data_IF_459093343636
#
_entry.id   IF_459093343636
#
_cell.length_a   1.000
_cell.length_b   1.000
_cell.length_c   1.000
_cell.angle_alpha   90.00
_cell.angle_beta   90.00
_cell.angle_gamma   90.00
#
_symmetry.space_group_name_H-M   'P 1'
#
loop_
_entity.id
_entity.type
_entity.pdbx_description
1 polymer ?
#
# COMPACT_ATOMS: atom_id res chain seq x y z
N UNK A 1 2.22 16.22 42.26
CA UNK A 1 3.16 14.94 42.66
C UNK A 1 3.11 15.20 41.29
N UNK A 2 4.34 14.87 40.68
CA UNK A 2 4.72 14.41 39.09
C UNK A 2 4.20 15.55 38.12
N UNK A 3 4.51 16.79 37.88
CA UNK A 3 5.01 17.09 36.50
C UNK A 3 6.28 16.75 36.31
N UNK A 4 6.45 15.48 35.81
CA UNK A 4 7.70 14.89 35.39
C UNK A 4 7.14 13.76 33.37
N UNK A 5 7.63 14.19 32.94
CA UNK A 5 7.70 13.19 31.51
C UNK A 5 6.38 12.96 30.60
N UNK A 6 6.30 14.76 29.80
CA UNK A 6 5.31 14.66 28.36
C UNK A 6 7.04 14.10 27.95
N UNK A 7 7.28 12.92 28.13
CA UNK A 7 8.40 12.28 26.99
C UNK A 7 7.09 12.04 25.89
N UNK A 8 7.41 12.59 24.52
CA UNK A 8 7.06 12.81 23.26
C UNK A 8 6.76 11.26 22.72
N UNK A 9 5.86 10.40 23.30
CA UNK A 9 5.72 9.27 22.82
C UNK A 9 5.14 9.12 21.42
N UNK A 10 6.37 8.33 20.67
CA UNK A 10 5.89 8.15 19.47
C UNK A 10 4.79 6.75 19.30
N UNK A 11 3.13 7.32 18.80
CA UNK A 11 2.22 6.70 18.52
C UNK A 11 2.67 6.10 16.94
N UNK A 12 2.26 4.83 17.08
CA UNK A 12 2.55 4.33 15.65
C UNK A 12 1.03 3.99 15.39
N UNK A 13 0.36 4.30 13.59
CA UNK A 13 -1.01 3.94 13.60
C UNK A 13 -1.05 3.47 12.70
N UNK A 14 -1.39 2.24 12.58
CA UNK A 14 -1.87 0.81 11.10
C UNK A 14 -2.64 1.29 10.09
N UNK A 15 -3.01 1.40 8.65
CA UNK A 15 -4.14 1.47 8.52
C UNK A 15 -3.89 0.67 6.83
N UNK A 16 -2.54 0.23 6.89
CA UNK A 16 -2.51 -1.03 5.54
C UNK A 16 -3.00 -2.11 6.76
N UNK A 17 -3.68 -3.11 5.91
CA UNK A 17 -4.38 -4.20 6.40
C UNK A 17 -5.15 -4.06 7.68
N UNK A 18 -4.88 -4.09 8.70
CA UNK A 18 -5.43 -4.29 9.97
C UNK A 18 -5.45 -2.51 10.39
N UNK A 19 -6.57 -2.27 11.11
CA UNK A 19 -6.44 -0.78 11.84
C UNK A 19 -5.94 -1.16 12.93
N UNK A 20 -4.71 -0.43 13.53
CA UNK A 20 -4.14 -0.74 15.05
C UNK A 20 -3.57 0.31 15.67
N UNK A 21 -3.72 1.10 16.31
CA UNK A 21 -2.89 2.20 17.40
C UNK A 21 -2.15 1.59 18.71
N UNK A 22 -1.00 1.45 18.57
CA UNK A 22 0.42 1.54 19.01
C UNK A 22 0.83 2.87 20.03
N UNK A 23 0.86 2.97 21.17
CA UNK A 23 1.30 4.12 21.56
C UNK A 23 2.22 3.62 22.95
N UNK A 24 3.54 4.07 22.80
CA UNK A 24 4.98 3.33 23.17
C UNK A 24 5.02 1.76 23.10
N UNK A 25 4.69 1.28 22.08
CA UNK A 25 4.22 0.17 21.36
C UNK A 25 3.63 -0.84 21.99
N UNK A 26 2.50 0.21 22.79
CA UNK A 26 1.42 -0.82 22.96
C UNK A 26 -0.19 -1.04 22.65
N UNK A 27 -0.30 -1.58 22.27
CA UNK A 27 -1.93 -1.67 21.56
C UNK A 27 -3.31 -0.74 21.98
N UNK A 28 -3.71 0.25 21.41
CA UNK A 28 -4.82 1.00 22.40
C UNK A 28 -6.45 0.19 21.75
N UNK A 29 -7.17 -0.22 22.45
CA UNK A 29 -8.43 -0.36 22.05
C UNK A 29 -9.33 0.88 22.03
N UNK A 30 -9.98 1.31 21.15
CA UNK A 30 -10.95 2.44 20.61
C UNK A 30 -12.20 2.00 20.22
N UNK A 31 -13.42 2.52 20.83
CA UNK A 31 -14.64 2.80 20.22
C UNK A 31 -14.71 3.28 18.38
N UNK A 32 -15.86 2.52 17.94
CA UNK A 32 -15.75 2.89 16.73
C UNK A 32 -15.20 4.32 16.17
N UNK A 33 -15.96 5.27 16.70
CA UNK A 33 -15.94 6.51 16.41
C UNK A 33 -14.60 6.99 16.73
N UNK A 34 -13.64 6.84 17.48
CA UNK A 34 -12.52 7.09 17.08
C UNK A 34 -11.99 6.59 16.43
N UNK A 35 -11.70 5.55 15.75
CA UNK A 35 -11.47 4.29 15.37
C UNK A 35 -11.50 4.92 14.06
N UNK A 36 -13.00 5.17 13.39
CA UNK A 36 -12.66 6.01 11.89
C UNK A 36 -11.94 7.39 12.15
N UNK A 37 -11.71 8.02 13.14
CA UNK A 37 -11.56 9.09 13.07
C UNK A 37 -9.81 8.84 12.61
N UNK A 38 -9.25 8.69 13.36
CA UNK A 38 -7.99 8.81 13.23
C UNK A 38 -7.47 7.45 12.05
N UNK A 39 -8.39 6.71 11.53
CA UNK A 39 -8.23 5.93 10.17
C UNK A 39 -8.38 6.80 8.72
N UNK A 40 -9.18 8.07 9.12
CA UNK A 40 -9.65 8.89 8.23
C UNK A 40 -8.36 9.81 7.90
N UNK A 41 -7.52 10.23 9.10
CA UNK A 41 -6.78 11.36 9.24
C UNK A 41 -5.49 10.96 8.73
N UNK A 42 -5.27 9.65 9.19
CA UNK A 42 -4.20 8.63 8.32
C UNK A 42 -4.40 8.60 7.17
N UNK A 43 -5.19 8.40 6.25
CA UNK A 43 -5.63 7.87 5.03
C UNK A 43 -5.59 9.12 4.23
N UNK A 44 -5.93 10.29 4.28
CA UNK A 44 -6.20 11.39 3.81
C UNK A 44 -4.57 12.14 4.23
N UNK A 45 -4.20 12.09 5.43
CA UNK A 45 -2.74 12.94 5.81
C UNK A 45 -3.23 14.92 5.69
N UNK A 46 -2.20 15.12 5.90
CA UNK A 46 -2.57 17.10 6.16
C UNK A 46 -3.22 17.57 6.96
N UNK A 47 -3.47 18.61 7.12
CA UNK A 47 -5.28 19.25 7.80
C UNK A 47 -6.37 19.11 7.55
N UNK A 48 -6.73 18.81 7.94
CA UNK A 48 -8.16 18.03 7.45
C UNK A 48 -9.76 19.31 7.99
N UNK A 49 -10.13 19.79 7.25
CA UNK A 49 -11.27 20.77 7.95
C UNK A 49 -12.61 19.91 8.81
N UNK A 50 -13.02 20.07 9.95
CA UNK A 50 -13.92 20.07 11.08
C UNK A 50 -15.29 19.28 10.08
N UNK A 51 -15.78 20.47 9.38
CA UNK A 51 -16.92 20.01 8.71
C UNK A 51 -17.49 19.08 7.54
N UNK A 52 -15.61 18.77 6.42
CA UNK A 52 -15.83 18.05 5.63
C UNK A 52 -15.05 16.55 6.52
N UNK A 53 -14.81 16.34 7.54
CA UNK A 53 -14.57 15.45 8.41
C UNK A 53 -15.68 14.66 8.97
N UNK A 54 -16.71 15.56 9.71
CA UNK A 54 -18.02 15.82 10.11
C UNK A 54 -18.96 15.14 8.74
N UNK A 55 -19.03 15.36 7.93
CA UNK A 55 -19.98 15.13 6.76
C UNK A 55 -19.43 13.79 5.98
N UNK A 56 -18.26 13.58 5.83
CA UNK A 56 -17.37 12.09 5.72
C UNK A 56 -18.01 11.12 6.80
N UNK A 57 -17.44 11.25 7.52
CA UNK A 57 -17.55 10.59 8.68
C UNK A 57 -18.68 10.33 9.73
N UNK A 58 -19.76 10.93 9.16
CA UNK A 58 -21.14 11.09 10.12
C UNK A 58 -22.22 11.80 9.02
N UNK A 59 -22.48 11.93 7.96
CA UNK A 59 -23.28 12.54 6.77
C UNK A 59 -24.38 12.19 6.92
N UNK A 60 -24.82 10.47 7.37
CA UNK A 60 -25.94 10.65 7.01
C UNK A 60 -26.76 10.23 8.51
N UNK A 61 -26.40 11.53 9.83
CA UNK A 61 -27.14 12.09 10.56
C UNK A 61 -27.30 13.39 10.87
N UNK A 62 -28.35 13.99 11.69
CA UNK A 62 -28.05 15.49 11.20
C UNK A 62 -27.06 16.02 11.96
N UNK A 63 -26.79 17.56 11.31
CA UNK A 63 -25.40 18.31 11.90
C UNK A 63 -25.21 18.12 12.86
N UNK A 64 -26.24 18.52 14.02
CA UNK A 64 -26.00 19.00 15.33
C UNK A 64 -25.11 17.31 16.63
N UNK A 65 -25.92 15.97 15.59
CA UNK A 65 -25.30 15.41 16.18
C UNK A 65 -24.39 14.83 15.75
N UNK A 66 -23.88 14.66 14.23
CA UNK A 66 -22.69 14.34 13.82
C UNK A 66 -21.36 15.41 14.62
N UNK A 67 -21.49 16.46 14.69
CA UNK A 67 -20.87 17.52 15.72
C UNK A 67 -20.44 17.16 17.33
N UNK A 68 -21.48 16.37 17.51
CA UNK A 68 -21.35 16.01 18.90
C UNK A 68 -20.54 14.35 18.82
N UNK A 69 -20.43 14.12 17.71
CA UNK A 69 -20.25 12.65 17.90
C UNK A 69 -18.77 12.74 17.14
N UNK A 70 -18.23 13.72 16.21
CA UNK A 70 -16.72 14.46 16.43
C UNK A 70 -16.16 14.53 17.69
N UNK A 71 -16.98 15.38 18.36
CA UNK A 71 -16.40 15.73 19.97
C UNK A 71 -15.87 14.55 20.67
N UNK A 72 -17.56 13.91 20.75
CA UNK A 72 -17.05 12.74 21.84
C UNK A 72 -15.57 12.33 21.49
N UNK A 73 -15.46 11.69 19.53
CA UNK A 73 -14.49 10.73 19.22
C UNK A 73 -12.99 11.49 19.84
N UNK A 74 -12.41 13.27 19.58
CA UNK A 74 -11.67 13.97 19.80
C UNK A 74 -11.71 13.94 21.00
N UNK A 75 -12.57 13.94 22.12
CA UNK A 75 -12.33 13.73 23.83
C UNK A 75 -11.67 12.70 23.83
N UNK A 76 -12.26 11.38 23.34
CA UNK A 76 -11.92 10.10 23.62
C UNK A 76 -10.34 10.44 23.16
N UNK A 77 -10.10 10.32 22.20
CA UNK A 77 -8.45 10.07 21.21
C UNK A 77 -7.59 11.24 22.61
N UNK A 78 -8.51 12.40 22.78
CA UNK A 78 -7.33 13.09 23.86
C UNK A 78 -6.96 12.97 25.16
N UNK A 79 -7.91 11.79 25.47
CA UNK A 79 -7.47 10.73 26.82
C UNK A 79 -6.01 10.18 26.69
N UNK A 80 -5.72 10.01 25.40
CA UNK A 80 -4.60 8.97 25.26
C UNK A 80 -3.22 9.99 26.05
N UNK A 81 -2.75 9.22 26.07
CA UNK A 81 -0.80 9.91 26.41
C UNK A 81 -0.03 10.38 25.46
N UNK A 82 -0.13 10.14 24.26
CA UNK A 82 0.27 10.71 23.26
C UNK A 82 -0.44 11.84 22.62
N UNK A 83 -1.54 12.01 22.80
CA UNK A 83 -2.57 12.95 22.23
C UNK A 83 -2.25 12.67 20.30
N UNK A 84 -3.27 12.08 19.87
CA UNK A 84 -2.52 12.10 18.60
C UNK A 84 -2.65 12.77 17.47
N UNK A 85 -4.28 13.78 18.12
CA UNK A 85 -4.75 14.44 17.02
C UNK A 85 -4.38 16.68 17.38
N UNK A 86 -3.94 16.92 16.65
CA UNK A 86 -3.90 18.59 16.68
C UNK A 86 -5.13 18.77 16.41
N UNK A 87 -6.24 19.49 17.30
CA UNK A 87 -7.18 19.96 17.10
C UNK A 87 -6.99 21.74 16.93
N UNK A 88 -7.38 22.41 15.96
CA UNK A 88 -7.72 23.39 15.85
C UNK A 88 -9.18 23.96 16.25
N UNK A 89 -9.00 25.47 15.32
CA UNK A 89 -10.60 26.13 15.20
C UNK A 89 -11.43 25.08 14.22
N UNK A 90 -10.94 24.77 13.46
CA UNK A 90 -11.94 24.83 11.95
C UNK A 90 -10.81 23.85 11.31
N UNK A 91 -10.01 22.73 11.68
CA UNK A 91 -8.84 21.84 11.24
C UNK A 91 -8.48 20.89 12.34
N UNK A 92 -8.65 19.32 11.90
CA UNK A 92 -8.02 18.28 12.56
C UNK A 92 -6.87 18.09 11.91
N UNK A 93 -5.64 17.55 12.33
CA UNK A 93 -4.72 16.80 11.73
C UNK A 93 -4.17 15.78 12.92
N UNK A 94 -3.05 14.72 12.64
CA UNK A 94 -2.64 13.99 13.17
C UNK A 94 -1.16 14.82 13.68
N UNK A 95 -0.94 14.54 14.49
CA UNK A 95 0.54 15.23 15.32
C UNK A 95 1.71 14.52 14.57
N UNK A 96 2.60 15.68 14.13
CA UNK A 96 3.92 14.85 13.94
C UNK A 96 4.70 13.81 14.71
N UNK A 97 4.64 13.13 15.28
CA UNK A 97 4.64 12.55 16.28
C UNK A 97 4.19 11.11 16.04
N UNK A 98 2.99 11.18 15.35
CA UNK A 98 2.15 10.15 14.50
C UNK A 98 3.10 9.79 13.52
N UNK A 99 3.69 8.26 13.89
CA UNK A 99 4.15 7.49 12.63
C UNK A 99 2.70 6.65 11.95
N UNK A 100 2.04 6.81 10.54
CA UNK A 100 1.83 6.01 9.98
C UNK A 100 2.37 5.48 8.63
N UNK A 101 1.97 4.11 8.52
CA UNK A 101 2.50 2.88 7.99
C UNK A 101 2.29 3.33 6.45
N UNK A 102 0.83 3.65 5.96
CA UNK A 102 0.96 4.06 4.84
C UNK A 102 1.48 5.45 4.13
N UNK A 103 1.98 6.24 4.97
CA UNK A 103 2.99 7.33 4.43
C UNK A 103 4.31 6.47 4.31
N UNK A 104 4.65 5.99 5.33
CA UNK A 104 5.83 4.90 5.14
C UNK A 104 5.85 4.38 3.70
N UNK A 105 4.95 3.36 3.69
CA UNK A 105 4.90 2.98 2.76
C UNK A 105 4.76 3.67 1.31
N UNK A 106 4.29 4.83 1.09
CA UNK A 106 4.50 6.08 0.17
C UNK A 106 5.65 6.13 0.11
N UNK A 107 6.48 6.43 0.80
CA UNK A 107 7.71 6.59 1.04
C UNK A 107 8.74 5.72 1.04
N UNK A 108 8.55 4.76 0.85
CA UNK A 108 9.25 3.51 0.24
C UNK A 108 8.59 3.38 -1.18
N UNK A 109 7.67 3.13 -1.63
CA UNK A 109 7.45 2.81 -2.90
C UNK A 109 7.97 4.31 -4.19
N UNK A 110 7.88 5.51 -3.61
CA UNK A 110 8.65 6.51 -3.98
C UNK A 110 10.05 6.87 -4.26
N UNK A 111 10.83 6.38 -3.80
CA UNK A 111 11.93 6.14 -3.23
C UNK A 111 12.20 4.45 -4.46
N UNK A 112 11.76 3.73 -4.40
CA UNK A 112 11.92 2.66 -5.29
C UNK A 112 11.73 3.07 -7.06
N UNK A 113 10.90 4.03 -6.99
CA UNK A 113 10.28 4.32 -8.41
C UNK A 113 11.46 5.68 -8.99
N UNK A 114 12.27 6.29 -7.77
CA UNK A 114 13.18 7.42 -8.48
C UNK A 114 14.41 6.47 -8.98
N UNK A 115 14.63 7.42 -9.98
CA UNK A 115 15.64 7.03 -11.22
C UNK A 115 16.98 6.93 -10.21
N UNK A 116 17.19 8.25 -10.08
CA UNK A 116 18.16 8.60 -8.95
C UNK A 116 18.70 8.19 -7.63
N UNK A 117 17.47 7.01 -7.04
CA UNK A 117 17.41 6.83 -5.63
C UNK A 117 18.87 5.91 -6.20
N UNK A 118 19.62 6.09 -5.26
CA UNK A 118 21.19 4.99 -4.69
C UNK A 118 20.38 3.27 -4.52
N UNK A 119 20.86 2.63 -4.77
CA UNK A 119 20.87 1.09 -4.65
C UNK A 119 20.34 0.50 -3.50
N UNK A 120 20.10 0.95 -2.53
CA UNK A 120 19.90 -0.09 -1.39
C UNK A 120 18.58 -0.17 -1.73
N UNK A 121 18.22 -1.72 -2.05
CA UNK A 121 17.24 -2.97 -2.07
C UNK A 121 16.97 -2.65 -0.47
N UNK A 122 15.25 -2.55 -0.15
CA UNK A 122 15.14 -2.37 0.98
C UNK A 122 15.16 -4.30 1.65
N UNK A 123 15.09 -4.50 2.67
CA UNK A 123 14.94 -5.78 3.15
C UNK A 123 13.93 -6.46 3.10
N UNK A 124 13.30 -5.76 3.25
CA UNK A 124 11.82 -6.25 3.10
C UNK A 124 10.64 -5.75 2.43
N UNK A 125 9.89 -6.21 1.66
CA UNK A 125 8.36 -5.47 1.12
C UNK A 125 7.25 -5.23 1.69
N UNK A 126 7.66 -5.78 2.99
CA UNK A 126 5.85 -6.05 4.23
C UNK A 126 5.26 -5.11 3.64
N UNK A 127 5.95 -3.70 3.49
CA UNK A 127 4.73 -1.88 3.51
C UNK A 127 4.27 -2.24 2.37
N UNK A 128 4.24 -3.65 1.27
CA UNK A 128 3.92 -3.10 -0.17
C UNK A 128 2.88 -4.14 -0.20
N UNK A 129 2.50 -5.16 0.87
CA UNK A 129 1.50 -6.08 0.26
C UNK A 129 0.61 -6.40 0.39
N UNK A 130 -0.24 -5.25 1.38
CA UNK A 130 -1.95 -5.19 1.66
C UNK A 130 -1.99 -4.00 1.44
N UNK A 131 -3.85 -3.81 1.03
CA UNK A 131 -4.36 -2.95 0.81
C UNK A 131 -4.85 -1.72 1.98
N UNK A 132 -5.01 -0.76 1.99
CA UNK A 132 -5.69 0.25 3.12
C UNK A 132 -7.09 -0.46 3.88
N UNK A 133 -6.88 -1.15 4.96
CA UNK A 133 -8.18 -1.59 5.81
C UNK A 133 -9.30 -2.10 5.18
N UNK A 134 -8.85 -3.56 4.47
CA UNK A 134 -9.63 -4.31 3.17
C UNK A 134 -10.85 -4.49 3.91
N UNK A 135 -11.09 -4.94 4.98
CA UNK A 135 -12.28 -5.22 6.03
C UNK A 135 -13.52 -4.10 5.77
N UNK A 136 -12.97 -2.84 5.87
CA UNK A 136 -13.48 -1.51 6.04
C UNK A 136 -14.43 -0.84 5.00
N UNK A 137 -16.04 -1.23 5.07
CA UNK A 137 -16.67 -0.72 3.86
C UNK A 137 -16.77 0.76 4.21
N UNK A 138 -16.06 1.82 3.78
CA UNK A 138 -16.41 2.98 3.38
C UNK A 138 -15.82 3.67 1.87
N UNK A 139 -17.11 4.68 1.77
CA UNK A 139 -17.17 5.09 0.12
C UNK A 139 -15.65 6.22 -0.22
N UNK A 140 -15.22 6.52 0.83
CA UNK A 140 -14.28 7.72 0.82
C UNK A 140 -12.66 6.98 0.94
N UNK A 141 -12.82 5.69 1.07
CA UNK A 141 -11.50 4.70 1.06
C UNK A 141 -11.25 4.56 -0.36
N UNK A 142 -12.62 4.32 -1.30
CA UNK A 142 -11.83 3.61 -2.61
C UNK A 142 -11.05 4.67 -3.14
N UNK A 143 -11.19 5.76 -3.28
CA UNK A 143 -10.29 6.54 -3.96
C UNK A 143 -8.79 6.28 -3.28
N UNK A 144 -8.58 6.15 -2.25
CA UNK A 144 -7.62 6.21 -1.48
C UNK A 144 -6.27 4.82 -1.90
N UNK A 145 -7.63 4.14 -1.78
CA UNK A 145 -6.83 2.76 -1.41
C UNK A 145 -6.85 1.98 -3.29
N UNK A 146 -6.97 2.64 -4.35
CA UNK A 146 -7.04 2.59 -5.80
C UNK A 146 -5.50 3.31 -5.95
N UNK A 147 -5.16 4.38 -5.47
CA UNK A 147 -4.11 5.28 -5.52
C UNK A 147 -3.01 4.47 -4.76
N UNK A 148 -3.30 4.02 -3.58
CA UNK A 148 -2.18 3.30 -3.00
C UNK A 148 -1.53 1.72 -3.55
N UNK A 149 -3.03 1.11 -4.56
CA UNK A 149 -2.71 -0.15 -5.03
C UNK A 149 -1.81 0.05 -6.23
N UNK A 150 -2.11 1.21 -7.13
CA UNK A 150 -1.39 1.87 -8.09
C UNK A 150 -0.31 2.00 -7.72
N UNK A 151 0.21 3.21 -6.85
CA UNK A 151 1.68 3.13 -6.26
C UNK A 151 2.73 1.98 -5.90
N UNK A 152 1.83 1.38 -5.25
CA UNK A 152 2.31 -0.16 -4.61
C UNK A 152 2.84 -1.49 -5.97
N UNK A 153 1.90 -1.21 -6.89
CA UNK A 153 1.95 -2.06 -7.71
C UNK A 153 3.63 -1.73 -8.74
N UNK A 154 3.38 -0.85 -8.93
CA UNK A 154 4.55 0.09 -9.97
C UNK A 154 5.99 -0.12 -9.09
N UNK A 155 5.86 0.34 -7.63
CA UNK A 155 6.74 0.09 -6.52
C UNK A 155 7.25 -1.58 -6.84
N UNK A 156 6.85 -2.85 -6.77
CA UNK A 156 6.69 -4.06 -6.62
C UNK A 156 7.29 -4.14 -7.68
N UNK A 157 6.88 -3.97 -8.68
CA UNK A 157 7.42 -4.44 -10.58
C UNK A 157 8.85 -3.42 -10.65
N UNK A 158 9.19 -2.57 -10.12
CA UNK A 158 10.57 -1.95 -9.79
C UNK A 158 11.43 -2.50 -9.16
N UNK A 159 11.42 -3.08 -7.96
CA UNK A 159 11.95 -3.82 -6.93
C UNK A 159 12.20 -4.96 -7.67
N UNK A 160 11.26 -6.02 -8.22
CA UNK A 160 11.31 -7.19 -9.30
C UNK A 160 12.76 -6.92 -9.96
N UNK A 161 12.68 -5.88 -11.04
CA UNK A 161 13.41 -5.86 -11.58
C UNK A 161 14.54 -5.50 -11.01
N UNK A 162 14.61 -4.74 -9.96
CA UNK A 162 16.64 -4.12 -9.36
C UNK A 162 16.64 -5.85 -8.56
N UNK A 163 15.88 -6.48 -8.18
CA UNK A 163 16.17 -7.86 -7.14
C UNK A 163 16.95 -8.40 -8.33
N UNK A 164 16.28 -8.75 -9.88
CA UNK A 164 16.57 -9.43 -10.81
C UNK A 164 18.19 -8.84 -11.08
N UNK A 165 18.09 -7.70 -11.59
CA UNK A 165 19.42 -7.23 -11.56
C UNK A 165 20.37 -7.46 -11.15
N UNK A 166 20.29 -7.49 -9.63
CA UNK A 166 21.23 -7.86 -8.27
C UNK A 166 21.45 -9.21 -8.16
N UNK A 167 20.91 -10.05 -9.38
CA UNK A 167 20.65 -11.64 -8.67
C UNK A 167 20.02 -12.58 -7.95
N UNK A 168 19.05 -11.35 -7.10
CA UNK A 168 18.01 -12.06 -6.36
C UNK A 168 17.00 -12.37 -6.60
N UNK A 169 17.14 -13.83 -7.79
CA UNK A 169 16.23 -14.56 -8.14
C UNK A 169 14.62 -14.71 -7.19
N UNK A 170 15.10 -15.33 -6.04
CA UNK A 170 14.01 -15.51 -5.26
C UNK A 170 13.07 -14.18 -4.55
N UNK A 171 13.55 -13.07 -4.32
CA UNK A 171 12.99 -12.10 -3.80
C UNK A 171 12.83 -10.96 -5.30
N UNK A 172 13.04 -11.55 -6.01
CA UNK A 172 12.18 -10.91 -7.28
C UNK A 172 11.34 -11.52 -7.65
N UNK A 173 10.65 -12.80 -7.68
CA UNK A 173 10.26 -13.42 -8.03
C UNK A 173 8.93 -13.25 -6.88
N UNK A 174 8.97 -13.67 -5.47
CA UNK A 174 8.59 -12.81 -4.16
C UNK A 174 7.49 -11.45 -4.44
N UNK A 175 8.23 -10.59 -4.81
CA UNK A 175 8.08 -9.11 -5.20
C UNK A 175 6.72 -9.49 -6.52
N UNK A 176 7.45 -10.20 -7.52
CA UNK A 176 6.68 -10.40 -8.57
C UNK A 176 5.06 -10.60 -8.19
N UNK A 177 4.82 -12.09 -7.51
CA UNK A 177 3.46 -12.36 -7.05
C UNK A 177 3.01 -11.55 -6.29
N UNK A 178 3.32 -10.97 -5.63
CA UNK A 178 2.71 -9.73 -4.72
C UNK A 178 2.28 -8.77 -5.69
N UNK A 179 2.84 -8.09 -7.12
CA UNK A 179 2.16 -7.58 -7.62
C UNK A 179 1.26 -7.87 -8.29
N UNK A 180 1.18 -8.99 -9.00
CA UNK A 180 0.37 -9.97 -9.69
C UNK A 180 -1.08 -10.22 -8.56
N UNK A 181 -0.72 -10.50 -7.44
CA UNK A 181 -2.00 -10.52 -6.09
C UNK A 181 -1.99 -9.20 -5.93
N UNK A 182 -2.32 -7.95 -6.32
CA UNK A 182 -2.59 -6.97 -5.78
C UNK A 182 -3.27 -6.24 -7.42
N UNK A 183 -2.87 -7.06 -8.74
CA UNK A 183 -3.41 -6.93 -10.14
C UNK A 183 -3.38 -7.47 -10.88
N UNK A 184 -4.16 -8.71 -11.06
CA UNK A 184 -3.88 -10.06 -11.75
C UNK A 184 -4.00 -9.78 -13.49
N UNK A 185 -4.55 -8.66 -13.73
CA UNK A 185 -5.18 -8.53 -15.37
C UNK A 185 -3.75 -7.93 -15.54
N UNK A 186 -3.02 -7.19 -14.99
CA UNK A 186 -1.78 -6.19 -15.36
C UNK A 186 -0.57 -6.80 -15.76
N UNK A 187 -0.40 -6.56 -17.22
CA UNK A 187 0.46 -7.53 -17.89
C UNK A 187 2.42 -6.98 -17.46
N UNK A 188 2.27 -5.67 -16.85
CA UNK A 188 3.81 -5.47 -16.58
C UNK A 188 4.33 -6.08 -15.36
N UNK A 189 3.23 -6.99 -14.19
CA UNK A 189 3.73 -7.44 -13.34
C UNK A 189 3.87 -9.17 -13.47
N UNK A 190 3.31 -9.85 -14.75
CA UNK A 190 3.53 -10.77 -15.26
C UNK A 190 5.03 -10.66 -16.22
N UNK A 191 5.08 -10.18 -16.89
CA UNK A 191 6.72 -9.38 -17.78
C UNK A 191 7.35 -9.57 -16.17
N UNK A 192 7.52 -8.97 -15.12
CA UNK A 192 8.47 -9.04 -13.99
C UNK A 192 8.62 -10.27 -13.60
N UNK A 193 7.65 -11.17 -13.26
CA UNK A 193 7.69 -12.45 -12.75
C UNK A 193 8.53 -13.28 -14.09
N UNK A 194 8.69 -13.84 -15.30
CA UNK A 194 8.68 -14.32 -16.52
C UNK A 194 10.36 -13.82 -16.71
N UNK A 195 10.43 -12.42 -16.33
CA UNK A 195 11.70 -11.87 -16.71
C UNK A 195 12.75 -12.37 -15.40
N UNK A 196 12.20 -12.28 -14.32
CA UNK A 196 13.08 -13.14 -13.25
C UNK A 196 13.19 -14.18 -13.12
N UNK A 197 11.88 -15.55 -13.81
CA UNK A 197 12.67 -16.39 -13.69
C UNK A 197 13.54 -16.84 -15.25
N UNK A 198 13.42 -15.77 -15.94
CA UNK A 198 14.35 -16.07 -17.43
C UNK A 198 16.05 -15.93 -16.93
N UNK A 199 16.38 -14.94 -15.86
CA UNK A 199 17.21 -14.51 -15.42
C UNK A 199 17.74 -15.69 -14.26
N UNK A 200 17.15 -16.68 -14.07
CA UNK A 200 17.41 -17.63 -12.63
C UNK A 200 17.67 -18.56 -13.97
N UNK A 201 17.41 -18.91 -15.32
CA UNK A 201 17.82 -19.92 -16.26
C UNK A 201 16.73 -20.67 -15.83
N UNK A 202 15.25 -20.58 -15.63
CA UNK A 202 14.28 -20.94 -15.02
C UNK A 202 12.72 -20.46 -16.30
N UNK A 203 13.43 -21.50 -17.85
CA UNK A 203 12.69 -21.22 -18.62
C UNK A 203 11.78 -21.44 -19.10
N UNK A 204 11.55 -23.19 -18.74
CA UNK A 204 10.09 -24.12 -18.50
C UNK A 204 9.08 -23.46 -17.69
N UNK A 205 9.76 -22.70 -16.68
CA UNK A 205 8.45 -21.99 -15.45
C UNK A 205 8.01 -20.48 -15.90
N UNK A 206 8.77 -19.87 -16.42
CA UNK A 206 8.69 -18.82 -17.30
C UNK A 206 7.83 -19.23 -18.29
N UNK A 207 7.61 -20.13 -19.25
CA UNK A 207 6.99 -20.28 -20.32
C UNK A 207 5.43 -20.85 -19.71
N UNK A 208 5.48 -21.98 -18.62
CA UNK A 208 4.17 -21.42 -17.76
C UNK A 208 3.56 -20.56 -17.23
N UNK A 209 4.08 -19.96 -16.64
CA UNK A 209 3.80 -18.68 -16.09
C UNK A 209 3.13 -17.29 -17.43
N UNK A 210 3.54 -17.59 -18.77
CA UNK A 210 2.86 -17.09 -19.57
C UNK A 210 1.58 -17.53 -20.31
N UNK A 211 1.48 -18.79 -19.96
CA UNK A 211 0.48 -19.74 -20.36
C UNK A 211 -0.86 -19.91 -19.37
N UNK A 212 -0.33 -19.58 -18.40
CA UNK A 212 -1.07 -18.93 -16.98
C UNK A 212 -2.35 -17.98 -17.12
N UNK A 213 -0.97 -16.71 -17.91
CA UNK A 213 -1.69 -15.59 -17.92
C UNK A 213 -2.40 -15.50 -19.00
N UNK A 214 -1.91 -16.38 -20.18
CA UNK A 214 -3.30 -16.57 -21.74
C UNK A 214 -4.46 -16.53 -21.46
N UNK A 215 -4.44 -18.08 -20.58
CA UNK A 215 -5.93 -17.91 -19.78
C UNK A 215 -6.76 -17.00 -18.95
N UNK A 216 -5.82 -16.42 -18.44
CA UNK A 216 -6.50 -15.51 -17.24
C UNK A 216 -7.17 -14.55 -18.29
N UNK A 217 -6.04 -13.81 -19.20
CA UNK A 217 -6.47 -12.66 -20.08
C UNK A 217 -8.18 -13.40 -21.33
N UNK A 218 -7.78 -14.22 -22.04
CA UNK A 218 -8.84 -15.09 -22.17
C UNK A 218 -10.26 -15.39 -21.35
N UNK A 219 -10.20 -15.96 -20.56
CA UNK A 219 -11.31 -15.96 -19.43
C UNK A 219 -12.16 -15.33 -18.84
N UNK A 220 -11.48 -13.63 -18.38
CA UNK A 220 -11.64 -12.84 -18.29
C UNK A 220 -11.99 -11.71 -18.91
N UNK A 221 -11.46 -11.14 -20.06
CA UNK A 221 -11.45 -10.00 -21.38
C UNK A 221 -12.20 -10.72 -22.32
N UNK A 222 -11.48 -12.06 -23.16
CA UNK A 222 -11.03 -12.62 -24.25
C UNK A 222 -10.21 -11.76 -24.70
N UNK A 223 -9.16 -11.67 -24.73
CA UNK A 223 -7.99 -11.32 -25.05
C UNK A 223 -7.07 -12.01 -25.34
N UNK A 224 -6.06 -11.77 -26.11
CA UNK A 224 -4.95 -12.45 -26.42
C UNK A 224 -3.34 -11.44 -25.72
N UNK A 225 -2.64 -11.92 -25.07
CA UNK A 225 -1.55 -11.31 -24.13
C UNK A 225 -0.96 -10.17 -25.60
N UNK A 226 0.06 -9.30 -25.11
CA UNK A 226 0.46 -8.27 -25.92
C UNK A 226 2.07 -9.23 -26.72
N UNK A 227 2.56 -8.23 -27.74
CA UNK A 227 3.53 -8.80 -28.49
C UNK A 227 4.53 -9.25 -27.31
N UNK A 228 4.77 -7.99 -26.49
CA UNK A 228 5.79 -7.51 -25.60
C UNK A 228 6.26 -8.53 -24.78
N UNK A 229 5.02 -9.12 -24.16
CA UNK A 229 5.14 -10.29 -22.83
C UNK A 229 5.46 -11.81 -23.86
N UNK A 230 5.17 -11.62 -25.14
CA UNK A 230 5.15 -13.13 -26.07
C UNK A 230 6.64 -13.23 -26.04
N UNK A 231 7.41 -11.98 -26.58
CA UNK A 231 8.62 -12.13 -27.43
C UNK A 231 9.71 -12.38 -26.01
N UNK A 232 9.42 -12.25 -24.86
CA UNK A 232 10.12 -12.54 -23.68
C UNK A 232 10.48 -14.17 -24.05
N UNK A 233 9.81 -14.71 -24.45
CA UNK A 233 9.91 -16.20 -24.76
C UNK A 233 10.22 -16.74 -26.09
N UNK A 234 10.44 -15.71 -26.68
CA UNK A 234 10.63 -15.79 -28.46
C UNK A 234 12.56 -16.25 -28.31
N UNK A 235 12.89 -16.77 -29.37
CA UNK A 235 14.30 -17.25 -29.40
C UNK A 235 14.90 -15.21 -30.03
N UNK A 236 15.90 -15.15 -29.28
CA UNK A 236 16.35 -13.87 -30.33
C UNK A 236 16.41 -13.98 -31.84
N UNK A 237 16.15 -13.43 -32.80
CA UNK A 237 15.62 -13.38 -34.18
C UNK A 237 17.55 -13.90 -35.09
N UNK A 238 17.71 -15.06 -35.36
CA UNK A 238 18.99 -15.88 -35.21
C UNK A 238 19.18 -17.06 -34.61
N UNK A 239 18.28 -17.33 -33.84
CA UNK A 239 18.69 -18.82 -33.51
C UNK A 239 17.62 -19.86 -34.24
N UNK A 240 17.08 -19.25 -35.06
CA UNK A 240 16.32 -20.05 -36.21
C UNK A 240 17.46 -21.78 -36.47
N UNK A 241 17.67 -22.88 -35.73
CA UNK A 241 18.10 -24.09 -35.74
C UNK A 241 17.52 -24.23 -37.35
N UNK A 242 18.75 -24.41 -37.97
CA UNK A 242 18.98 -24.77 -39.17
C UNK A 242 19.19 -26.59 -38.86
N UNK A 243 17.77 -27.31 -39.04
CA UNK A 243 17.87 -28.56 -39.09
C UNK A 243 18.15 -29.07 -40.17
N UNK A 244 19.11 -30.41 -39.72
CA UNK A 244 19.59 -31.18 -40.67
C UNK A 244 19.27 -31.71 -42.03
#
# INVERSE_FOLDING_TARGET
MSLMAAVNQIADLHVIGAFEVLVAGVPVALPAGPRRLLAYLAVNGGAQRRDAVTGQLWGWVPQAQARARLRTALWRIGQLPAGLVRSGRDELQLRPSVRVDLAESAGLARGLLDPSGRDRLPDSADLLTDDILPGWDEDWLQLERERHRQLRIHALEALSRRLTAAGRFGAAIDVAYRAIAAEPLRESAWCALIRAHLAEGNRSVASHQLGEYRRLLADELGVDPSETIEALLSPPAGLRRSGP
#
